data_IF_560828993365
#
_entry.id   IF_560828993365
#
_cell.length_a   1.000
_cell.length_b   1.000
_cell.length_c   1.000
_cell.angle_alpha   90.00
_cell.angle_beta   90.00
_cell.angle_gamma   90.00
#
_symmetry.space_group_name_H-M   'P 1'
#
loop_
_entity.id
_entity.type
_entity.pdbx_description
1 polymer ?
#
# COMPACT_ATOMS: atom_id res chain seq x y z
N UNK A 1 -0.49 -18.86 2.15
CA UNK A 1 -2.47 -18.30 1.18
C UNK A 1 -2.13 -17.05 0.54
N UNK A 2 -2.85 -16.93 -0.21
CA UNK A 2 -3.42 -15.45 -0.96
C UNK A 2 -3.69 -14.80 -0.42
N UNK A 3 -2.57 -13.30 -0.34
CA UNK A 3 -3.06 -12.26 0.43
C UNK A 3 -3.76 -11.38 -0.32
N UNK A 4 -4.75 -10.08 0.41
CA UNK A 4 -6.17 -9.79 0.40
C UNK A 4 -5.70 -9.11 -1.34
N UNK A 5 -4.60 -8.36 -1.46
CA UNK A 5 -4.12 -7.62 -3.21
C UNK A 5 -4.46 -8.69 -4.22
N UNK A 6 -3.93 -10.40 -4.00
CA UNK A 6 -3.95 -10.95 -5.03
C UNK A 6 -5.12 -11.80 -5.20
N UNK A 7 -5.73 -11.84 -4.37
CA UNK A 7 -7.92 -12.30 -4.22
C UNK A 7 -8.42 -11.16 -5.08
N UNK A 8 -7.81 -10.05 -4.63
CA UNK A 8 -8.56 -8.90 -5.24
C UNK A 8 -8.10 -8.98 -6.99
N UNK A 9 -7.25 -9.22 -7.59
CA UNK A 9 -6.43 -9.29 -8.61
C UNK A 9 -7.49 -10.59 -8.94
N UNK A 10 -7.65 -11.59 -8.60
CA UNK A 10 -7.90 -12.80 -9.37
C UNK A 10 -9.37 -13.05 -9.52
N UNK A 11 -10.37 -12.11 -8.47
CA UNK A 11 -11.63 -11.60 -8.88
C UNK A 11 -11.80 -10.87 -10.18
N UNK A 12 -10.85 -9.48 -10.24
CA UNK A 12 -10.82 -8.51 -11.10
C UNK A 12 -10.13 -8.99 -12.76
N UNK A 13 -9.54 -10.32 -12.51
CA UNK A 13 -9.02 -11.12 -13.62
C UNK A 13 -10.78 -11.75 -13.86
N UNK A 14 -11.04 -12.50 -13.05
CA UNK A 14 -12.27 -13.31 -13.49
C UNK A 14 -13.54 -12.33 -14.21
N UNK A 15 -13.54 -10.99 -13.59
CA UNK A 15 -15.05 -10.11 -14.60
C UNK A 15 -13.84 -9.37 -15.83
N UNK A 16 -12.94 -9.97 -16.41
CA UNK A 16 -12.30 -9.17 -17.54
C UNK A 16 -13.00 -9.93 -18.53
N UNK A 17 -13.52 -9.17 -19.13
CA UNK A 17 -14.37 -9.35 -20.74
C UNK A 17 -13.22 -8.95 -22.02
N UNK A 18 -12.22 -8.23 -21.63
CA UNK A 18 -10.89 -7.87 -22.45
C UNK A 18 -9.81 -8.59 -21.68
N UNK A 19 -8.66 -8.66 -22.73
CA UNK A 19 -7.23 -8.77 -21.59
C UNK A 19 -6.64 -6.98 -21.63
N UNK A 20 -6.73 -7.62 -20.15
CA UNK A 20 -5.77 -6.33 -20.03
C UNK A 20 -4.75 -5.77 -20.57
N UNK A 21 -4.41 -4.99 -21.31
CA UNK A 21 -3.28 -4.68 -21.65
C UNK A 21 -2.62 -3.21 -21.29
N UNK A 22 -1.18 -3.32 -20.55
CA UNK A 22 -0.95 -2.11 -19.77
C UNK A 22 0.72 -1.83 -20.64
N UNK A 23 1.42 -1.30 -20.39
CA UNK A 23 2.24 -1.32 -20.89
C UNK A 23 3.32 -1.72 -19.91
N UNK A 24 4.04 -3.04 -20.50
CA UNK A 24 5.28 -4.51 -20.17
C UNK A 24 3.98 -5.30 -19.17
N UNK A 25 2.68 -5.63 -19.84
CA UNK A 25 2.01 -6.85 -19.55
C UNK A 25 1.78 -8.18 -20.20
N UNK A 26 2.85 -7.99 -21.38
CA UNK A 26 3.07 -8.61 -22.35
C UNK A 26 3.99 -9.82 -21.60
N UNK A 27 5.13 -9.64 -20.60
CA UNK A 27 5.91 -10.42 -20.17
C UNK A 27 5.35 -11.39 -19.18
N UNK A 28 6.14 -12.42 -18.63
CA UNK A 28 5.71 -14.11 -17.88
C UNK A 28 5.80 -12.97 -16.43
N UNK A 29 5.07 -13.35 -15.58
CA UNK A 29 5.62 -12.40 -14.14
C UNK A 29 4.98 -13.65 -12.88
N UNK A 30 5.87 -14.16 -12.13
CA UNK A 30 5.83 -14.60 -10.73
C UNK A 30 4.41 -14.36 -10.35
N UNK A 31 3.19 -15.18 -10.22
CA UNK A 31 2.39 -15.33 -9.56
C UNK A 31 2.06 -14.69 -7.97
N UNK A 32 3.34 -14.58 -7.10
CA UNK A 32 3.62 -13.69 -6.11
C UNK A 32 3.62 -12.79 -6.10
N UNK A 33 5.23 -12.30 -6.47
CA UNK A 33 5.66 -10.47 -6.21
C UNK A 33 5.61 -10.13 -7.80
N UNK A 34 4.86 -11.18 -8.66
CA UNK A 34 4.74 -9.86 -10.47
C UNK A 34 6.03 -9.58 -10.60
N UNK A 35 6.97 -9.88 -10.55
CA UNK A 35 8.43 -9.53 -11.15
C UNK A 35 8.96 -10.48 -11.94
N UNK A 36 9.52 -10.63 -13.06
CA UNK A 36 10.07 -11.46 -14.08
C UNK A 36 10.12 -12.72 -13.07
N UNK A 37 10.37 -13.89 -13.89
CA UNK A 37 10.58 -15.25 -12.90
C UNK A 37 12.62 -15.15 -12.46
N UNK A 38 13.43 -14.53 -13.35
CA UNK A 38 14.78 -14.63 -13.46
C UNK A 38 14.86 -13.59 -11.71
N UNK A 39 14.38 -12.70 -12.01
CA UNK A 39 14.16 -11.17 -10.95
C UNK A 39 12.94 -11.72 -9.99
N UNK A 40 12.55 -13.10 -10.03
CA UNK A 40 11.39 -12.98 -8.38
C UNK A 40 12.62 -12.57 -6.55
N UNK A 41 11.15 -11.82 -6.30
CA UNK A 41 11.47 -11.83 -5.17
C UNK A 41 10.58 -12.08 -3.57
N UNK A 42 10.26 -13.48 -4.23
CA UNK A 42 9.26 -14.02 -2.97
C UNK A 42 9.68 -15.01 -1.83
N UNK A 43 11.49 -15.28 -2.10
CA UNK A 43 12.49 -15.48 -0.91
C UNK A 43 12.93 -14.14 0.14
N UNK A 44 11.95 -13.16 -0.72
CA UNK A 44 12.57 -11.88 0.66
C UNK A 44 11.12 -12.15 1.21
N UNK A 45 10.21 -12.45 1.21
CA UNK A 45 9.08 -11.46 1.84
C UNK A 45 9.37 -11.88 3.43
N UNK A 46 9.22 -11.03 3.97
CA UNK A 46 9.39 -10.66 5.42
C UNK A 46 8.53 -10.75 6.10
N UNK A 47 8.78 -11.57 7.71
CA UNK A 47 7.64 -11.12 8.77
C UNK A 47 7.50 -10.19 9.37
N UNK A 48 6.78 -9.55 10.03
CA UNK A 48 6.71 -8.63 11.15
C UNK A 48 5.84 -8.58 11.67
N UNK A 49 5.42 -8.22 12.86
CA UNK A 49 4.37 -7.66 13.46
C UNK A 49 4.19 -6.43 13.86
N UNK A 50 2.72 -5.97 13.40
CA UNK A 50 1.80 -4.62 13.44
C UNK A 50 0.78 -4.55 14.38
N UNK A 51 0.58 -3.31 14.85
CA UNK A 51 -0.75 -3.28 15.56
C UNK A 51 -1.51 -2.54 14.81
N UNK A 52 -1.26 -1.77 13.84
CA UNK A 52 -1.71 -1.27 12.51
C UNK A 52 -2.63 -1.97 11.53
N UNK A 53 -3.45 -1.87 11.21
CA UNK A 53 -4.59 -2.35 10.25
C UNK A 53 -4.44 -1.70 9.05
N UNK A 54 -4.48 -2.17 7.68
CA UNK A 54 -4.25 -1.44 6.27
C UNK A 54 -5.64 -2.13 5.74
N UNK A 55 -6.64 -1.10 4.55
CA UNK A 55 -7.44 -1.06 4.13
C UNK A 55 -7.03 0.30 2.76
N UNK A 56 -6.76 -1.17 1.50
CA UNK A 56 -6.44 -0.61 0.27
C UNK A 56 -7.93 -0.72 -0.82
N UNK A 57 -8.47 0.22 -0.56
CA UNK A 57 -9.61 1.00 -1.49
C UNK A 57 -8.98 1.07 -3.03
N UNK A 58 -8.59 0.30 -4.08
CA UNK A 58 -8.43 0.26 -5.29
C UNK A 58 -8.89 0.54 -6.10
N UNK A 59 -8.46 1.75 -6.72
CA UNK A 59 -9.09 1.63 -8.15
C UNK A 59 -9.21 0.28 -9.17
N UNK A 60 -10.09 0.00 -10.25
CA UNK A 60 -10.49 -1.20 -10.95
C UNK A 60 -9.29 -1.70 -11.47
N UNK A 61 -8.37 -0.67 -12.22
CA UNK A 61 -7.09 -1.52 -12.75
C UNK A 61 -5.93 -1.26 -12.01
N UNK A 62 -6.14 -0.86 -10.87
CA UNK A 62 -4.38 -0.85 -10.49
C UNK A 62 -4.33 -2.14 -9.56
N UNK A 63 -4.73 -3.22 -9.04
CA UNK A 63 -4.73 -4.64 -8.52
C UNK A 63 -3.89 -5.42 -10.09
N UNK A 64 -4.04 -4.87 -11.38
CA UNK A 64 -3.63 -5.56 -12.55
C UNK A 64 -2.17 -5.10 -12.07
N UNK A 65 -1.83 -3.70 -11.49
CA UNK A 65 -0.78 -3.02 -12.48
C UNK A 65 0.83 -3.83 -12.31
N UNK A 66 1.83 -4.59 -12.60
CA UNK A 66 2.90 -4.56 -12.18
C UNK A 66 3.80 -3.72 -11.13
N UNK A 67 3.75 -2.56 -11.47
CA UNK A 67 4.02 -1.58 -11.06
C UNK A 67 3.84 -1.19 -9.45
N UNK A 68 2.25 -1.38 -9.10
CA UNK A 68 1.10 -1.12 -8.02
C UNK A 68 2.12 -1.85 -6.41
N UNK A 69 2.52 -1.04 -5.71
CA UNK A 69 2.92 -1.55 -4.47
C UNK A 69 2.50 -1.64 -3.39
N UNK A 70 0.83 -1.72 -3.22
CA UNK A 70 0.23 -1.68 -2.34
C UNK A 70 -0.34 -3.35 -2.27
N UNK A 71 0.12 -4.20 -3.15
CA UNK A 71 0.40 -5.72 -2.92
C UNK A 71 1.69 -6.31 -1.97
N UNK A 72 2.75 -5.07 -1.83
CA UNK A 72 3.93 -5.26 -0.65
C UNK A 72 3.42 -4.82 1.03
N UNK A 73 2.12 -4.15 0.99
CA UNK A 73 1.81 -3.75 1.78
C UNK A 73 0.66 -5.02 2.47
N UNK A 74 0.19 -5.87 1.46
CA UNK A 74 -0.18 -6.87 2.21
C UNK A 74 0.55 -8.39 2.31
N UNK A 75 1.60 -7.98 1.53
CA UNK A 75 2.61 -9.48 2.05
C UNK A 75 3.05 -9.39 3.69
N UNK A 76 3.96 -7.61 4.09
CA UNK A 76 4.21 -7.82 5.23
C UNK A 76 3.49 -7.23 6.50
N UNK A 77 1.84 -6.60 5.74
CA UNK A 77 0.62 -6.63 7.21
C UNK A 77 -0.05 -7.28 7.01
N UNK A 78 -0.28 -8.24 8.10
CA UNK A 78 -0.83 -9.73 7.93
C UNK A 78 -2.38 -8.67 7.71
N UNK A 79 -2.90 -8.31 8.70
CA UNK A 79 -4.34 -6.95 8.88
C UNK A 79 -4.55 -5.88 7.85
N UNK A 80 -4.09 -6.72 6.56
CA UNK A 80 -4.69 -5.67 5.53
C UNK A 80 -5.67 -6.71 4.53
N UNK A 81 -6.53 -5.85 4.70
CA UNK A 81 -7.82 -6.33 3.70
C UNK A 81 -7.88 -5.05 1.88
N UNK A 82 -8.05 -5.64 1.20
CA UNK A 82 -8.40 -4.72 -0.10
C UNK A 82 -9.62 -5.21 -1.08
N UNK A 83 -9.83 -3.95 -1.45
CA UNK A 83 -11.27 -3.87 -2.18
C UNK A 83 -11.18 -3.19 -3.42
N UNK A 84 -11.98 -3.25 -4.32
CA UNK A 84 -12.20 -2.47 -5.57
C UNK A 84 -13.03 -1.50 -4.73
N UNK A 85 -12.78 -0.28 -5.39
CA UNK A 85 -13.82 1.18 -5.66
C UNK A 85 -14.57 1.07 -6.48
N UNK A 86 -15.88 0.99 -6.47
CA UNK A 86 -16.94 1.63 -7.21
C UNK A 86 -17.70 2.95 -6.57
N UNK A 87 -18.13 3.68 -7.99
CA UNK A 87 -18.43 4.96 -7.48
C UNK A 87 -20.15 4.39 -6.71
N UNK A 88 -21.26 3.92 -7.33
CA UNK A 88 -22.21 3.43 -7.25
C UNK A 88 -22.37 2.58 -6.42
N UNK A 89 -21.51 1.33 -5.90
CA UNK A 89 -21.69 0.00 -5.77
C UNK A 89 -20.29 0.33 -4.56
N UNK A 90 -20.81 0.04 -2.73
CA UNK A 90 -19.68 -0.21 -1.84
C UNK A 90 -20.09 -2.00 -1.77
N UNK A 91 -18.87 -2.24 -1.47
CA UNK A 91 -18.39 -3.78 -0.58
C UNK A 91 -18.96 -3.92 0.54
N UNK A 92 -20.20 -4.77 0.80
CA UNK A 92 -21.07 -4.66 1.95
C UNK A 92 -19.32 -5.12 3.13
N UNK A 93 -18.34 -6.06 2.69
CA UNK A 93 -17.18 -6.20 3.66
C UNK A 93 -16.69 -5.26 4.23
N UNK A 94 -16.37 -4.28 3.32
CA UNK A 94 -15.98 -2.79 4.02
C UNK A 94 -16.80 -1.86 4.67
N UNK A 95 -17.74 -1.81 4.57
CA UNK A 95 -18.48 -1.27 5.59
C UNK A 95 -18.59 -1.92 6.91
N UNK A 96 -18.54 -3.24 7.17
CA UNK A 96 -18.26 -4.01 8.18
C UNK A 96 -16.93 -4.13 8.77
N UNK A 97 -15.82 -4.08 7.99
CA UNK A 97 -14.58 -3.16 8.06
C UNK A 97 -14.85 -2.16 9.11
N UNK A 98 -14.96 -1.69 8.63
CA UNK A 98 -15.37 0.25 8.84
C UNK A 98 -15.73 0.38 10.65
N UNK A 99 -16.87 -0.83 10.70
CA UNK A 99 -17.89 -0.37 11.69
C UNK A 99 -17.74 -1.71 12.85
N UNK A 100 -16.07 -2.15 12.67
CA UNK A 100 -15.41 -2.92 13.92
C UNK A 100 -14.88 -2.19 14.95
N UNK A 101 -15.59 -2.37 16.16
CA UNK A 101 -15.22 -1.90 16.72
C UNK A 101 -13.99 -1.85 17.59
N UNK A 102 -12.89 -2.74 17.06
CA UNK A 102 -11.30 -3.17 17.46
C UNK A 102 -10.78 -1.96 16.15
N UNK A 103 -11.29 -1.62 15.45
CA UNK A 103 -10.17 -0.70 14.55
C UNK A 103 -10.90 1.02 14.85
N UNK A 104 -10.22 1.85 14.26
CA UNK A 104 -10.27 3.25 14.56
C UNK A 104 -9.55 3.96 13.47
N UNK A 105 -10.70 3.76 12.14
CA UNK A 105 -10.51 4.24 10.81
C UNK A 105 -9.61 5.79 10.57
N UNK A 106 -8.83 5.75 9.95
CA UNK A 106 -8.37 6.69 9.08
C UNK A 106 -7.90 6.93 7.92
N UNK A 107 -8.30 8.00 6.98
CA UNK A 107 -8.49 7.90 5.52
C UNK A 107 -7.46 8.79 5.59
N UNK A 108 -6.06 8.16 4.78
CA UNK A 108 -5.07 8.55 4.45
C UNK A 108 -4.86 9.74 3.37
N UNK A 109 -4.95 11.09 3.11
CA UNK A 109 -5.27 11.90 2.32
C UNK A 109 -4.97 13.35 2.62
N UNK A 110 -3.93 14.38 1.80
CA UNK A 110 -3.61 15.38 2.04
C UNK A 110 -4.61 16.20 2.16
N UNK A 111 -4.36 17.06 3.35
CA UNK A 111 -5.57 18.10 4.27
C UNK A 111 -5.63 19.02 3.45
N UNK A 112 -4.78 19.69 2.41
CA UNK A 112 -5.36 20.60 1.70
C UNK A 112 -6.45 20.75 0.45
N UNK A 113 -7.15 19.28 0.74
CA UNK A 113 -8.52 19.19 -0.09
C UNK A 113 -9.34 18.59 0.59
N UNK A 114 -9.44 19.20 1.99
CA UNK A 114 -10.33 18.70 2.91
C UNK A 114 -10.71 19.90 4.22
N UNK A 115 -12.09 20.13 4.62
CA UNK A 115 -12.06 20.81 5.87
C UNK A 115 -11.35 20.63 6.96
N UNK A 116 -10.74 21.69 7.25
CA UNK A 116 -9.81 21.77 8.61
C UNK A 116 -10.21 21.08 9.75
N UNK A 117 -11.85 20.75 9.94
CA UNK A 117 -12.17 20.06 11.28
C UNK A 117 -12.00 18.57 10.96
N UNK A 118 -11.71 17.76 9.98
CA UNK A 118 -11.78 16.53 10.07
C UNK A 118 -9.70 16.22 9.77
N UNK A 119 -8.85 17.42 9.82
CA UNK A 119 -7.65 16.88 9.48
C UNK A 119 -7.44 16.21 10.83
N UNK A 120 -6.59 15.48 10.79
CA UNK A 120 -5.51 15.37 11.83
C UNK A 120 -4.23 14.49 11.21
N UNK A 121 -2.71 15.59 11.69
CA UNK A 121 -1.58 15.01 11.89
C UNK A 121 -0.95 13.88 12.64
N UNK A 122 -2.00 13.45 13.60
CA UNK A 122 -1.18 12.16 14.57
C UNK A 122 -2.26 11.41 14.94
N UNK A 123 -1.98 10.25 15.19
CA UNK A 123 -2.88 8.77 15.70
C UNK A 123 -3.25 9.20 16.94
N UNK A 124 -4.08 9.45 17.01
CA UNK A 124 -5.10 9.59 18.64
C UNK A 124 -5.87 8.22 18.76
N UNK A 125 -5.53 7.03 19.63
CA UNK A 125 -5.93 5.98 19.92
C UNK A 125 -7.28 5.96 20.85
N UNK A 126 -8.62 5.83 20.82
CA UNK A 126 -9.32 5.52 22.16
C UNK A 126 -8.90 4.11 22.61
N UNK A 127 -9.22 3.96 23.87
CA UNK A 127 -8.50 2.72 24.45
C UNK A 127 -9.17 1.68 23.97
N UNK A 128 -8.72 0.52 23.93
CA UNK A 128 -8.80 -0.72 23.32
C UNK A 128 -8.73 -0.51 21.68
N UNK A 129 -8.59 -0.05 21.07
CA UNK A 129 -8.53 -0.12 19.35
C UNK A 129 -7.40 0.30 18.89
N UNK A 130 -7.13 -0.44 17.27
CA UNK A 130 -6.17 -0.49 16.37
C UNK A 130 -5.94 0.55 15.75
N UNK A 131 -5.19 1.25 15.03
CA UNK A 131 -5.71 2.19 14.04
C UNK A 131 -5.28 0.89 12.77
N UNK A 132 -6.59 1.86 12.17
CA UNK A 132 -6.80 1.33 10.63
C UNK A 132 -7.13 2.07 9.96
N UNK A 133 -5.64 1.87 8.60
CA UNK A 133 -5.10 3.05 7.95
C UNK A 133 -6.11 2.97 5.66
N UNK A 134 -6.56 3.60 5.98
CA UNK A 134 -7.39 3.50 4.07
C UNK A 134 -6.81 4.34 3.22
N UNK A 135 -6.05 3.27 2.46
CA UNK A 135 -5.62 4.24 1.66
C UNK A 135 -6.10 4.39 0.06
N UNK A 136 -6.08 4.91 -0.52
CA UNK A 136 -6.53 5.43 -1.54
C UNK A 136 -5.95 4.86 -2.86
N UNK A 137 -5.90 3.54 -3.44
CA UNK A 137 -4.36 3.20 -4.19
C UNK A 137 -5.32 3.38 -6.32
N UNK A 138 -4.30 4.40 -6.36
CA UNK A 138 -4.73 4.69 -7.96
C UNK A 138 -3.60 5.98 -8.47
N UNK A 139 -3.95 6.08 -9.67
CA UNK A 139 -3.26 7.57 -9.82
C UNK A 139 -3.58 8.83 -8.79
N UNK A 140 -2.91 10.07 -8.72
CA UNK A 140 -3.18 11.31 -7.80
C UNK A 140 -4.57 11.48 -8.70
N UNK A 141 -5.18 11.46 -9.78
CA UNK A 141 -6.78 12.09 -10.20
C UNK A 141 -7.87 11.06 -10.10
N UNK A 142 -7.41 9.68 -9.90
CA UNK A 142 -8.16 9.19 -9.36
C UNK A 142 -8.30 8.59 -7.92
N UNK A 143 -7.44 9.10 -7.18
CA UNK A 143 -7.30 8.87 -5.84
C UNK A 143 -8.54 10.10 -5.26
N UNK A 144 -7.97 11.35 -5.79
CA UNK A 144 -8.97 12.40 -5.77
C UNK A 144 -10.30 12.21 -5.76
N UNK A 145 -10.83 11.48 -7.03
CA UNK A 145 -12.10 10.87 -7.65
C UNK A 145 -12.74 10.15 -6.76
N UNK A 146 -11.77 9.37 -5.95
CA UNK A 146 -12.36 8.28 -4.87
C UNK A 146 -12.58 8.88 -3.28
N UNK A 147 -11.32 9.82 -3.28
CA UNK A 147 -11.66 10.08 -1.50
C UNK A 147 -13.23 11.36 -1.97
N UNK A 148 -13.27 12.00 -3.09
CA UNK A 148 -14.34 12.86 -2.94
C UNK A 148 -16.37 11.92 -3.46
N UNK A 149 -16.02 10.60 -3.68
CA UNK A 149 -16.97 9.94 -4.31
C UNK A 149 -17.27 9.05 -3.33
N UNK A 150 -16.83 8.75 -2.28
CA UNK A 150 -17.25 7.95 -0.90
C UNK A 150 -17.66 8.33 -0.02
N UNK A 151 -19.06 8.77 0.03
CA UNK A 151 -19.51 9.47 1.30
C UNK A 151 -19.46 8.30 2.45
N UNK A 152 -19.60 7.50 2.03
CA UNK A 152 -19.18 6.37 3.51
C UNK A 152 -17.52 6.74 4.16
N UNK A 153 -16.73 7.54 3.35
CA UNK A 153 -15.93 8.00 4.01
C UNK A 153 -15.79 9.17 4.76
N UNK A 154 -16.83 9.89 4.68
CA UNK A 154 -16.90 11.39 5.29
C UNK A 154 -17.06 12.17 6.63
N UNK A 155 -17.65 10.69 7.45
CA UNK A 155 -17.35 10.66 8.70
C UNK A 155 -16.14 10.30 9.30
N UNK A 156 -15.04 10.18 8.54
CA UNK A 156 -13.82 9.81 8.95
C UNK A 156 -12.77 10.73 9.05
N UNK A 157 -11.97 11.12 10.51
CA UNK A 157 -10.67 11.91 10.21
C UNK A 157 -9.53 11.37 8.98
N UNK A 158 -9.31 12.70 8.62
CA UNK A 158 -8.22 12.43 7.34
C UNK A 158 -7.52 12.56 7.92
N UNK A 159 -6.18 11.44 8.13
CA UNK A 159 -4.86 11.86 8.48
C UNK A 159 -4.16 12.26 7.19
N UNK A 160 -3.21 13.47 7.40
CA UNK A 160 -2.81 13.75 6.41
C UNK A 160 -1.51 14.09 7.11
N UNK A 161 -0.06 13.39 6.28
CA UNK A 161 1.03 13.41 6.42
C UNK A 161 1.80 14.61 6.31
N UNK A 162 2.51 15.46 7.64
CA UNK A 162 3.14 16.51 7.82
C UNK A 162 3.93 17.23 6.56
N UNK A 163 4.34 18.15 6.25
CA UNK A 163 5.61 18.62 5.59
C UNK A 163 6.75 17.92 5.83
N UNK A 164 7.08 17.91 7.14
CA UNK A 164 7.75 17.41 8.13
C UNK A 164 8.40 16.41 8.10
N UNK A 165 7.44 15.02 8.63
CA UNK A 165 7.40 13.87 8.23
C UNK A 165 8.08 13.35 6.79
N UNK A 166 7.23 14.08 5.80
CA UNK A 166 7.43 13.66 4.35
C UNK A 166 8.89 13.93 3.85
N UNK A 167 9.46 15.60 4.28
CA UNK A 167 10.57 15.17 4.43
C UNK A 167 11.81 14.90 4.84
N UNK A 168 11.53 14.53 6.39
CA UNK A 168 12.23 13.47 6.92
C UNK A 168 12.47 11.79 6.25
N UNK A 169 11.16 11.69 5.92
CA UNK A 169 11.13 10.20 5.16
C UNK A 169 12.18 10.56 3.45
N UNK A 170 11.96 11.20 2.86
CA UNK A 170 12.99 11.97 1.87
C UNK A 170 14.06 11.43 1.76
N UNK A 171 15.01 12.56 3.04
CA UNK A 171 16.11 12.31 3.63
C UNK A 171 16.54 10.55 4.11
N UNK A 172 15.74 10.35 4.92
CA UNK A 172 15.83 8.46 5.05
C UNK A 172 16.63 7.86 3.53
N UNK A 173 15.43 8.15 2.40
CA UNK A 173 16.02 7.23 1.29
C UNK A 173 16.51 7.71 -0.23
N UNK A 174 16.77 8.89 0.55
CA UNK A 174 17.49 9.44 -0.63
C UNK A 174 17.25 9.63 -2.02
N UNK A 175 16.11 9.82 -2.43
CA UNK A 175 15.21 9.79 -3.73
C UNK A 175 14.63 11.06 -3.81
N UNK A 176 14.54 11.23 -5.37
CA UNK A 176 14.44 12.52 -5.93
C UNK A 176 13.31 12.68 -6.53
N UNK A 177 12.41 11.94 -6.13
CA UNK A 177 10.88 12.17 -6.17
C UNK A 177 9.79 13.03 -5.98
N UNK A 178 8.83 13.39 -6.39
CA UNK A 178 8.44 14.31 -5.78
C UNK A 178 6.72 13.37 -5.41
N UNK A 179 6.79 12.71 -5.32
CA UNK A 179 5.37 11.81 -5.27
C UNK A 179 5.97 10.50 -4.44
N UNK A 180 5.03 10.27 -3.41
CA UNK A 180 4.64 8.82 -2.78
C UNK A 180 4.14 7.83 -3.23
N UNK A 181 4.84 6.56 -3.14
CA UNK A 181 3.96 5.47 -3.54
C UNK A 181 2.97 5.32 -2.51
N UNK A 182 2.12 3.64 -3.06
CA UNK A 182 1.51 3.27 -1.48
C UNK A 182 2.50 3.03 -0.54
N UNK A 183 3.11 1.87 -0.98
CA UNK A 183 3.63 1.51 0.27
C UNK A 183 4.73 2.48 1.17
N UNK A 184 5.03 3.52 0.55
CA UNK A 184 5.89 4.55 1.07
C UNK A 184 4.98 5.11 2.08
N UNK A 185 3.54 5.83 1.52
CA UNK A 185 2.43 6.44 2.34
C UNK A 185 1.86 5.34 3.23
N UNK A 186 2.06 3.95 3.30
CA UNK A 186 2.10 3.02 4.38
C UNK A 186 2.88 2.92 5.46
N UNK A 187 4.44 3.17 4.87
CA UNK A 187 5.20 3.12 6.12
C UNK A 187 5.22 4.23 6.62
N UNK A 188 5.14 5.19 6.46
CA UNK A 188 4.71 6.93 6.93
C UNK A 188 3.58 6.79 8.09
N UNK A 189 2.47 6.00 7.82
CA UNK A 189 1.69 5.66 8.64
C UNK A 189 2.21 4.64 9.70
N UNK A 190 2.43 3.73 9.49
CA UNK A 190 2.88 3.09 10.50
C UNK A 190 4.02 3.35 11.43
N UNK A 191 4.68 4.37 10.96
CA UNK A 191 5.77 5.10 11.94
C UNK A 191 4.91 5.90 12.70
N UNK A 192 3.74 6.77 12.29
CA UNK A 192 3.04 7.50 12.88
C UNK A 192 1.99 6.83 13.87
N UNK A 193 2.11 5.81 13.66
CA UNK A 193 1.22 4.89 15.00
C UNK A 193 2.62 4.00 15.75
N UNK A 194 3.75 4.18 15.91
CA UNK A 194 4.59 4.04 16.86
C UNK A 194 4.60 2.23 16.42
N UNK A 195 4.66 1.97 14.72
CA UNK A 195 4.65 0.28 14.58
C UNK A 195 5.78 0.76 13.40
N UNK A 196 6.94 1.21 14.50
CA UNK A 196 8.29 1.30 13.74
C UNK A 196 9.21 0.34 12.85
N UNK A 197 8.96 -0.94 13.63
CA UNK A 197 9.33 -2.22 13.16
C UNK A 197 8.62 -2.49 11.43
N UNK A 198 7.67 -2.46 11.78
CA UNK A 198 6.57 -3.05 10.49
C UNK A 198 7.01 -1.58 9.88
N UNK A 199 7.04 -0.32 9.57
CA UNK A 199 7.64 1.11 8.91
C UNK A 199 8.45 0.46 8.46
N UNK A 200 9.55 0.11 9.17
CA UNK A 200 11.00 -0.30 8.63
C UNK A 200 11.21 -1.22 7.38
N UNK A 201 10.52 -2.97 8.01
CA UNK A 201 10.04 -3.82 6.95
C UNK A 201 9.52 -3.36 6.06
N UNK A 202 8.54 -2.39 5.70
CA UNK A 202 8.27 -2.15 4.34
C UNK A 202 8.82 -1.40 3.75
N UNK A 203 9.15 -0.27 4.50
CA UNK A 203 10.75 0.19 3.56
C UNK A 203 11.44 -0.61 3.03
N UNK A 204 12.44 -1.38 3.79
CA UNK A 204 13.10 -2.14 3.44
C UNK A 204 13.09 -3.33 2.01
N UNK A 205 11.54 -3.85 2.16
CA UNK A 205 11.04 -4.60 1.73
C UNK A 205 10.47 -3.66 0.25
N UNK A 206 10.22 -2.52 0.66
CA UNK A 206 10.21 -1.55 -1.37
C UNK A 206 11.46 -1.39 -2.14
N UNK A 207 12.71 -1.61 -0.92
CA UNK A 207 13.85 -0.92 -1.85
C UNK A 207 14.16 -2.46 -2.26
N UNK A 208 13.70 -3.63 -1.55
CA UNK A 208 14.19 -5.00 -2.67
C UNK A 208 13.20 -4.75 -3.71
N UNK A 209 12.16 -4.67 -4.12
CA UNK A 209 11.17 -4.58 -4.63
C UNK A 209 11.64 -3.96 -5.92
N UNK A 210 12.14 -2.55 -5.65
CA UNK A 210 12.75 -1.61 -6.81
C UNK A 210 13.65 -2.10 -7.77
N UNK A 211 14.96 -2.47 -6.94
CA UNK A 211 16.27 -3.33 -7.39
C UNK A 211 15.59 -4.27 -8.05
N UNK A 212 14.88 -5.14 -7.73
CA UNK A 212 14.54 -6.32 -8.13
C UNK A 212 13.65 -5.66 -9.72
N UNK A 213 12.80 -5.26 -10.06
CA UNK A 213 11.97 -4.64 -10.95
C UNK A 213 12.85 -3.56 -11.96
N UNK A 214 13.48 -2.89 -11.06
CA UNK A 214 15.01 -1.92 -11.73
C UNK A 214 15.55 -3.19 -12.94
N UNK A 215 16.18 -3.77 -12.07
CA UNK A 215 17.41 -5.22 -12.53
C UNK A 215 16.35 -5.93 -13.78
N UNK A 216 15.17 -6.14 -13.34
CA UNK A 216 14.23 -7.02 -14.48
C UNK A 216 14.61 -5.78 -15.89
N UNK A 217 13.95 -4.62 -15.32
CA UNK A 217 13.34 -4.16 -16.83
C UNK A 217 15.06 -3.75 -17.15
N UNK A 218 16.29 -3.45 -16.65
CA UNK A 218 17.06 -3.06 -17.45
C UNK A 218 18.12 -3.82 -17.80
N UNK A 219 17.99 -5.31 -17.69
CA UNK A 219 18.46 -6.63 -17.63
C UNK A 219 19.79 -6.70 -17.11
N UNK A 220 19.53 -6.13 -15.60
CA UNK A 220 20.90 -5.82 -15.20
C UNK A 220 20.95 -7.05 -14.04
N UNK A 221 22.29 -7.64 -13.44
CA UNK A 221 22.51 -8.47 -12.47
C UNK A 221 21.89 -8.58 -10.82
N UNK A 222 21.60 -8.87 -10.10
CA UNK A 222 21.33 -8.68 -9.00
C UNK A 222 22.34 -9.20 -7.98
N UNK A 223 22.67 -8.57 -6.86
CA UNK A 223 23.61 -9.12 -5.89
C UNK A 223 22.88 -9.33 -4.44
N UNK A 224 22.01 -10.62 -3.89
CA UNK A 224 21.82 -10.46 -3.09
C UNK A 224 22.72 -10.40 -2.14
N UNK A 225 23.91 -9.93 -1.52
CA UNK A 225 24.58 -9.68 -0.11
C UNK A 225 24.59 -8.06 -0.35
N UNK A 226 24.08 -7.10 -1.56
CA UNK A 226 24.16 -5.82 -1.30
C UNK A 226 23.09 -5.25 0.08
N UNK A 227 23.65 -3.92 0.05
CA UNK A 227 23.06 -3.14 1.27
C UNK A 227 21.50 -2.96 1.42
N UNK A 228 21.08 -2.85 0.04
CA UNK A 228 19.68 -2.89 0.18
C UNK A 228 18.56 -4.57 0.70
N UNK A 229 19.55 -6.21 0.45
CA UNK A 229 18.63 -7.18 0.79
C UNK A 229 19.46 -7.69 1.93
N UNK A 230 20.56 -7.38 2.59
CA UNK A 230 21.18 -7.57 4.12
C UNK A 230 20.42 -6.09 4.69
N UNK A 231 19.83 -5.49 4.76
CA UNK A 231 18.81 -4.66 5.54
C UNK A 231 17.90 -5.34 5.85
N UNK A 232 17.01 -6.12 4.43
CA UNK A 232 15.71 -6.84 4.80
C UNK A 232 16.11 -8.40 5.35
N UNK A 233 17.08 -9.07 5.23
CA UNK A 233 17.78 -10.20 5.63
C UNK A 233 17.10 -10.81 7.15
N UNK A 234 17.22 -9.70 8.22
CA UNK A 234 17.01 -9.82 9.76
C UNK A 234 15.65 -9.91 9.75
N UNK A 235 14.81 -10.14 8.65
CA UNK A 235 12.88 -10.31 8.85
C UNK A 235 12.40 -11.34 8.10
N UNK A 236 13.55 -11.94 7.50
CA UNK A 236 12.88 -13.68 6.86
C UNK A 236 12.58 -14.33 7.29
#
# INVERSE_FOLDING_TARGET
MSHAVSRLRTQRLARAVKPFVARGSRAERCPGCRVIPEYCLCAWRPNVQAKSAMCLLMHDVEPMKPSNTGWLIADVINDTTAFPWSRTEVEPELLTLLADPQWQPYIVFPGEFVAPERVVSEVWLEEGKRPLFILLDGTWSEARKMFRKSPYLEHLPVLSLAPEQLSRYKLRRSKRDDHFCTAEVAALCLELADDHAASEVLDAYLDVFSTHYLAAKFQLALDPADIVHTRLAPYL
#
